data_IF_877773429611
#
_entry.id   IF_877773429611
#
_cell.length_a   1.000
_cell.length_b   1.000
_cell.length_c   1.000
_cell.angle_alpha   90.00
_cell.angle_beta   90.00
_cell.angle_gamma   90.00
#
_symmetry.space_group_name_H-M   'P 1'
#
loop_
_entity.id
_entity.type
_entity.pdbx_description
1 polymer ?
#
# COMPACT_ATOMS: atom_id res chain seq x y z
N UNK A 1 -26.03 -8.78 7.02
CA UNK A 1 -25.13 -8.62 6.73
C UNK A 1 -24.80 -6.35 6.96
N UNK A 2 -23.55 -6.38 6.65
CA UNK A 2 -23.39 -4.92 6.66
C UNK A 2 -23.50 -3.98 5.40
N UNK A 3 -24.32 -2.37 6.08
CA UNK A 3 -24.26 -1.64 4.75
C UNK A 3 -23.33 -1.12 4.21
N UNK A 4 -23.82 -1.10 2.88
CA UNK A 4 -22.60 -0.45 1.69
C UNK A 4 -22.55 0.62 2.05
N UNK A 5 -21.23 1.23 2.30
CA UNK A 5 -20.75 2.85 2.10
C UNK A 5 -20.18 3.12 1.14
N UNK A 6 -20.95 4.28 0.83
CA UNK A 6 -20.10 5.58 -0.25
C UNK A 6 -19.18 5.93 0.61
N UNK A 7 -17.83 5.73 -0.52
CA UNK A 7 -16.58 6.76 0.31
C UNK A 7 -14.99 6.36 -0.70
N UNK A 8 -13.90 7.10 -0.18
CA UNK A 8 -12.83 6.55 -0.81
C UNK A 8 -12.69 6.02 -0.07
N UNK A 9 -11.97 4.75 -0.60
CA UNK A 9 -11.69 3.78 0.21
C UNK A 9 -10.14 3.83 0.26
N UNK A 10 -9.74 3.39 1.71
CA UNK A 10 -8.36 4.13 2.28
C UNK A 10 -8.03 3.01 3.16
N UNK A 11 -6.65 3.09 3.61
CA UNK A 11 -5.78 2.74 4.72
C UNK A 11 -5.39 3.25 6.00
N UNK A 12 -4.60 2.86 7.03
CA UNK A 12 -3.68 3.59 7.78
C UNK A 12 -3.21 2.33 8.09
N UNK A 13 -1.67 2.82 7.76
CA UNK A 13 -0.72 2.16 8.58
C UNK A 13 -0.22 2.49 9.85
N UNK A 14 -0.20 1.40 10.66
CA UNK A 14 0.34 1.83 11.89
C UNK A 14 1.73 1.50 12.23
N UNK A 15 2.23 2.23 13.41
CA UNK A 15 3.64 1.66 14.12
C UNK A 15 2.48 1.52 15.88
N UNK A 16 2.79 0.56 16.25
CA UNK A 16 1.89 0.13 17.63
C UNK A 16 2.86 -0.36 18.51
N UNK A 17 4.00 0.92 19.12
CA UNK A 17 4.66 0.97 20.03
C UNK A 17 3.82 0.67 21.67
N UNK A 18 4.40 1.36 22.40
CA UNK A 18 4.10 2.44 24.02
C UNK A 18 2.59 2.69 23.21
N UNK A 19 2.81 3.69 22.68
CA UNK A 19 1.07 4.22 22.21
C UNK A 19 1.30 3.88 20.29
N UNK A 20 0.23 3.96 20.13
CA UNK A 20 -0.16 3.86 18.47
C UNK A 20 0.44 4.67 17.32
N UNK A 21 1.16 5.03 16.33
CA UNK A 21 1.39 5.98 15.80
C UNK A 21 1.11 5.87 14.10
N UNK A 22 -0.06 6.48 13.32
CA UNK A 22 -0.27 6.47 12.54
C UNK A 22 0.67 7.16 11.48
N UNK A 23 1.21 6.16 11.00
CA UNK A 23 2.79 6.71 9.93
C UNK A 23 2.15 7.16 8.50
N UNK A 24 0.96 6.73 8.41
CA UNK A 24 0.36 7.06 7.00
C UNK A 24 -1.28 6.79 6.66
N UNK A 25 -1.57 7.83 6.32
CA UNK A 25 -3.26 7.46 5.65
C UNK A 25 -3.37 7.58 3.90
N UNK A 26 -3.68 6.84 3.96
CA UNK A 26 -3.58 6.16 2.03
C UNK A 26 -5.11 5.71 1.08
N UNK A 27 -4.57 5.80 -0.18
CA UNK A 27 -5.72 5.27 -0.71
C UNK A 27 -5.44 4.13 -1.18
N UNK A 28 -6.82 3.57 -1.14
CA UNK A 28 -6.81 2.09 -2.11
C UNK A 28 -7.25 2.01 -3.33
N UNK A 29 -6.85 1.60 -4.22
CA UNK A 29 -6.91 1.58 -5.45
C UNK A 29 -7.57 0.06 -5.93
N UNK A 30 -9.11 0.57 -6.23
CA UNK A 30 -9.94 -1.14 -6.48
C UNK A 30 -10.49 -0.63 -7.30
N UNK A 31 -10.75 -1.78 -8.47
CA UNK A 31 -11.35 -2.26 -9.51
C UNK A 31 -12.79 -3.02 -8.93
N UNK A 32 -13.89 -2.02 -9.18
CA UNK A 32 -15.47 -2.05 -8.90
C UNK A 32 -16.09 -2.82 -9.78
N UNK A 33 -16.13 -4.37 -10.06
CA UNK A 33 -16.98 -5.39 -10.94
C UNK A 33 -17.57 -6.16 -10.29
N UNK A 34 -17.69 -7.56 -10.86
CA UNK A 34 -18.47 -8.44 -10.51
C UNK A 34 -18.39 -8.99 -9.12
N UNK A 35 -16.56 -8.76 -8.59
CA UNK A 35 -15.47 -9.37 -7.54
C UNK A 35 -15.35 -8.05 -7.43
N UNK A 36 -15.42 -7.03 -6.23
CA UNK A 36 -13.92 -5.75 -5.75
C UNK A 36 -12.68 -6.79 -5.84
N UNK A 37 -11.66 -5.86 -6.46
CA UNK A 37 -9.91 -6.65 -6.54
C UNK A 37 -8.73 -4.90 -6.25
N UNK A 38 -8.39 -5.56 -4.87
CA UNK A 38 -7.73 -4.65 -4.33
C UNK A 38 -6.45 -4.36 -5.77
N UNK A 39 -6.01 -3.52 -5.90
CA UNK A 39 -4.60 -3.15 -7.62
C UNK A 39 -4.09 -2.82 -6.77
N UNK A 40 -4.09 -1.93 -5.55
CA UNK A 40 -3.02 -0.97 -4.95
C UNK A 40 -3.07 0.17 -4.09
N UNK A 41 -2.36 1.11 -3.91
CA UNK A 41 -2.32 2.31 -3.20
C UNK A 41 -1.55 3.24 -3.37
N UNK A 42 -2.45 4.50 -3.10
CA UNK A 42 -1.02 6.23 -3.07
C UNK A 42 -1.02 6.70 -1.79
N UNK A 43 0.12 6.87 -1.44
CA UNK A 43 0.56 6.67 -0.52
C UNK A 43 1.14 8.15 -0.13
N UNK A 44 0.98 9.64 0.70
CA UNK A 44 -0.35 9.56 0.97
C UNK A 44 -1.46 9.74 0.49
N UNK A 45 -2.61 9.67 1.32
CA UNK A 45 -3.82 10.16 0.84
C UNK A 45 -4.34 11.68 1.69
N UNK A 46 -4.71 12.59 0.65
CA UNK A 46 -4.61 14.50 0.51
C UNK A 46 -6.05 14.44 1.14
N UNK A 47 -6.56 14.48 2.63
CA UNK A 47 -7.92 15.24 3.11
C UNK A 47 -8.07 16.00 3.62
N UNK A 48 -9.39 16.70 3.87
CA UNK A 48 -9.49 17.83 4.90
C UNK A 48 -9.02 17.53 5.88
N UNK A 49 -8.15 18.70 6.65
CA UNK A 49 -7.57 18.33 7.91
C UNK A 49 -7.96 17.66 9.04
N UNK A 50 -9.98 17.98 9.21
CA UNK A 50 -10.72 17.27 10.05
C UNK A 50 -11.25 15.94 9.87
N UNK A 51 -11.17 15.48 8.34
CA UNK A 51 -11.11 14.25 8.05
C UNK A 51 -10.32 13.18 8.30
N UNK A 52 -9.21 13.77 8.31
CA UNK A 52 -7.64 13.05 8.25
C UNK A 52 -7.53 12.74 9.66
N UNK A 53 -7.83 13.90 10.89
CA UNK A 53 -7.53 13.86 12.22
C UNK A 53 -8.55 12.13 12.27
N UNK A 54 -10.02 12.64 12.00
CA UNK A 54 -10.81 11.33 12.22
C UNK A 54 -10.49 10.29 11.78
N UNK A 55 -9.66 10.16 10.81
CA UNK A 55 -9.65 8.60 10.23
C UNK A 55 -8.06 8.19 11.00
N UNK A 56 -7.34 8.97 11.09
CA UNK A 56 -6.14 8.41 12.39
C UNK A 56 -6.66 8.59 13.65
N UNK A 57 -7.61 8.88 14.01
CA UNK A 57 -7.99 8.40 15.40
C UNK A 57 -9.01 7.54 15.85
N UNK A 58 -9.40 7.35 14.26
CA UNK A 58 -10.12 5.24 14.33
C UNK A 58 -9.56 4.69 14.42
N UNK A 59 -8.20 4.68 13.70
CA UNK A 59 -7.06 3.60 13.52
C UNK A 59 -6.28 3.43 14.57
N UNK A 60 -6.10 4.73 15.61
CA UNK A 60 -5.23 5.13 16.87
C UNK A 60 -6.29 3.91 18.06
N UNK A 61 -7.99 4.27 18.15
CA UNK A 61 -8.23 3.55 18.97
C UNK A 61 -8.55 2.12 18.66
N UNK A 62 -8.80 1.24 17.44
CA UNK A 62 -9.02 0.35 16.71
C UNK A 62 -7.43 -0.03 17.10
N UNK A 63 -6.41 0.04 17.22
CA UNK A 63 -5.43 -0.96 17.57
C UNK A 63 -5.23 -0.79 18.79
N UNK A 64 -5.48 0.58 19.97
CA UNK A 64 -5.52 0.35 21.29
C UNK A 64 -6.60 -0.51 21.85
N UNK A 65 -7.89 -0.49 21.41
CA UNK A 65 -9.10 -1.67 21.99
C UNK A 65 -8.66 -3.23 21.31
N UNK A 66 -7.61 -3.57 20.64
CA UNK A 66 -7.31 -4.52 20.45
C UNK A 66 -6.08 -5.04 21.10
N UNK A 67 -5.48 -4.51 21.63
CA UNK A 67 -4.13 -4.56 22.15
C UNK A 67 -3.15 -4.59 21.40
N UNK A 68 -2.99 -4.17 20.08
CA UNK A 68 -2.08 -4.62 19.02
C UNK A 68 -0.60 -3.96 19.54
N UNK A 69 0.49 -4.36 18.78
CA UNK A 69 2.15 -4.67 18.69
C UNK A 69 2.03 -4.46 17.26
N UNK A 70 3.31 -3.65 17.13
CA UNK A 70 4.23 -4.09 15.43
C UNK A 70 3.61 -2.99 14.96
N UNK A 71 3.95 -3.88 13.06
CA UNK A 71 3.18 -3.00 12.02
C UNK A 71 1.65 -3.51 12.45
N UNK A 72 0.68 -2.35 12.02
CA UNK A 72 -0.52 -2.80 11.90
C UNK A 72 -1.27 -2.03 10.56
N UNK A 73 -1.92 -2.51 9.79
CA UNK A 73 -3.22 -1.78 8.72
C UNK A 73 -4.59 -1.52 9.78
N UNK A 74 -5.32 -0.60 9.25
CA UNK A 74 -6.24 -0.52 9.10
C UNK A 74 -7.25 0.22 8.24
N UNK A 75 -8.44 -0.65 7.56
CA UNK A 75 -8.99 -0.24 6.25
C UNK A 75 -10.37 0.97 6.83
N UNK A 76 -10.60 1.84 6.01
CA UNK A 76 -11.65 2.72 6.16
C UNK A 76 -12.12 2.78 4.85
N UNK A 77 -13.41 2.96 4.73
CA UNK A 77 -13.93 3.68 4.05
C UNK A 77 -14.46 5.42 4.09
N UNK A 78 -14.03 6.13 3.30
CA UNK A 78 -14.28 8.04 4.32
C UNK A 78 -15.33 8.58 2.89
N UNK A 79 -16.19 8.77 4.05
CA UNK A 79 -17.45 9.18 3.09
C UNK A 79 -17.92 10.67 3.46
N UNK A 80 -18.60 11.09 4.87
CA UNK A 80 -18.64 12.44 5.44
C UNK A 80 -17.79 12.46 6.71
N UNK A 81 -17.44 10.89 6.98
CA UNK A 81 -16.51 10.44 8.86
C UNK A 81 -16.22 9.27 7.65
N UNK A 82 -15.06 8.70 8.36
CA UNK A 82 -14.29 7.35 8.66
C UNK A 82 -15.18 6.50 9.05
N UNK A 83 -15.48 5.34 8.19
CA UNK A 83 -16.12 4.27 8.68
C UNK A 83 -15.10 3.18 8.78
N UNK A 84 -14.86 2.52 9.82
CA UNK A 84 -14.08 1.42 9.82
C UNK A 84 -14.46 -0.18 9.43
N UNK A 85 -13.81 -0.97 8.62
CA UNK A 85 -14.10 -2.02 7.66
C UNK A 85 -13.24 -2.67 8.82
N UNK A 86 -11.55 -3.07 8.64
CA UNK A 86 -11.22 -4.08 8.75
C UNK A 86 -10.06 -3.66 9.48
N UNK A 87 -9.69 -4.50 10.97
CA UNK A 87 -7.95 -3.90 11.29
C UNK A 87 -7.39 -5.38 11.21
N UNK A 88 -6.12 -5.20 10.49
CA UNK A 88 -5.26 -5.83 10.14
C UNK A 88 -3.87 -5.89 10.98
N UNK A 89 -4.02 -6.85 12.42
CA UNK A 89 -2.36 -7.17 12.62
C UNK A 89 -1.48 -7.28 12.20
N UNK A 90 -1.13 -6.92 10.91
CA UNK A 90 0.31 -7.07 10.08
C UNK A 90 0.49 -6.25 9.23
N UNK A 91 1.44 -5.83 8.70
CA UNK A 91 1.91 -5.14 7.57
C UNK A 91 1.02 -5.05 6.60
N UNK A 92 0.34 -4.52 5.97
CA UNK A 92 -0.86 -4.60 4.44
C UNK A 92 0.20 -3.91 3.22
N UNK A 93 -0.26 -4.45 1.98
CA UNK A 93 0.23 -3.96 0.64
C UNK A 93 0.93 -2.65 0.52
N UNK A 94 0.01 -1.66 1.52
CA UNK A 94 0.27 -0.06 1.44
C UNK A 94 1.33 0.11 2.00
N UNK A 95 2.49 -0.68 3.01
CA UNK A 95 3.41 -0.79 3.60
C UNK A 95 4.31 -0.51 2.83
N UNK A 96 4.85 -1.62 1.86
CA UNK A 96 5.35 -1.56 0.51
C UNK A 96 5.78 -0.19 -0.04
N UNK A 97 4.92 0.49 -0.49
CA UNK A 97 5.17 1.80 -1.02
C UNK A 97 5.15 2.92 0.52
N UNK A 98 4.88 2.72 1.03
CA UNK A 98 5.56 3.60 2.56
C UNK A 98 7.09 3.43 3.15
N UNK A 99 7.33 2.19 3.07
CA UNK A 99 9.04 2.20 3.62
C UNK A 99 9.85 3.11 2.63
N UNK A 100 9.63 3.29 1.22
CA UNK A 100 10.31 4.05 0.05
C UNK A 100 10.48 5.38 0.81
N UNK A 101 9.51 5.79 1.15
CA UNK A 101 9.38 7.54 1.59
C UNK A 101 9.11 7.64 3.23
N UNK A 102 9.30 6.57 4.22
CA UNK A 102 9.30 6.79 5.14
C UNK A 102 10.80 7.24 5.91
N UNK A 103 10.35 8.32 6.75
CA UNK A 103 11.66 9.31 7.02
C UNK A 103 12.01 8.64 8.64
N UNK A 104 12.88 8.02 8.91
CA UNK A 104 12.82 7.16 10.65
C UNK A 104 13.77 5.70 10.18
N UNK A 105 14.20 5.41 12.10
CA UNK A 105 15.00 4.15 11.88
C UNK A 105 13.51 2.90 11.62
N UNK A 106 13.70 2.00 10.39
CA UNK A 106 12.65 1.12 10.71
C UNK A 106 12.48 0.03 11.70
N UNK A 107 13.78 0.01 11.44
CA UNK A 107 14.79 -1.08 12.28
C UNK A 107 14.34 -0.95 14.25
N UNK A 108 14.71 0.36 14.36
CA UNK A 108 14.35 0.68 15.58
C UNK A 108 12.53 0.45 16.07
N UNK A 109 11.74 0.92 14.79
CA UNK A 109 10.72 1.02 15.80
C UNK A 109 10.25 -0.79 15.33
N UNK A 110 10.39 -1.63 14.33
CA UNK A 110 10.06 -3.18 14.24
C UNK A 110 10.94 -3.67 15.62
N UNK A 111 11.99 -3.52 15.77
CA UNK A 111 12.77 -4.36 16.33
C UNK A 111 12.83 -3.92 17.88
N UNK A 112 12.89 -3.00 18.27
CA UNK A 112 13.07 -2.43 19.29
C UNK A 112 11.44 -1.73 20.25
N UNK A 113 10.53 -1.88 18.93
CA UNK A 113 9.39 -1.59 19.81
C UNK A 113 8.90 0.20 20.49
N UNK A 114 9.92 0.75 19.19
CA UNK A 114 10.28 2.63 19.67
C UNK A 114 10.77 3.05 18.69
N UNK A 115 9.93 4.38 18.78
CA UNK A 115 10.55 5.26 17.47
C UNK A 115 9.61 6.12 17.19
N UNK A 116 9.90 6.96 16.21
CA UNK A 116 9.03 7.92 15.23
C UNK A 116 9.30 8.27 13.67
N UNK A 117 8.13 8.35 12.94
CA UNK A 117 8.73 8.07 11.30
C UNK A 117 7.90 9.34 11.04
N UNK A 118 7.96 9.83 10.02
CA UNK A 118 7.21 10.62 9.47
C UNK A 118 7.62 10.63 7.65
N UNK A 119 6.99 11.15 7.03
CA UNK A 119 6.82 10.53 5.50
C UNK A 119 7.36 11.69 4.71
N UNK A 120 8.80 11.74 3.94
CA UNK A 120 9.05 12.84 3.09
C UNK A 120 9.07 12.57 1.74
N UNK A 121 7.33 12.94 0.73
CA UNK A 121 7.86 12.58 -0.57
C UNK A 121 6.04 11.94 -0.56
N UNK A 122 5.78 11.35 -1.96
CA UNK A 122 4.66 10.33 -2.27
C UNK A 122 5.18 9.36 -2.58
N UNK A 123 4.27 7.96 -2.30
CA UNK A 123 4.80 6.80 -2.96
C UNK A 123 3.49 6.20 -3.67
N UNK A 124 3.07 5.32 -4.45
CA UNK A 124 2.49 4.44 -5.05
C UNK A 124 2.89 2.54 -4.98
N UNK A 125 1.92 2.13 -5.09
CA UNK A 125 2.14 0.69 -5.10
C UNK A 125 1.14 -0.13 -6.07
N UNK A 126 1.47 -1.04 -7.08
CA UNK A 126 0.53 -1.35 -7.88
C UNK A 126 0.22 -3.29 -7.67
N UNK A 127 -0.91 -3.71 -7.34
CA UNK A 127 -0.52 -5.21 -7.82
C UNK A 127 -1.02 -5.39 -10.03
N UNK A 128 0.03 -6.00 -10.31
CA UNK A 128 -0.01 -5.96 -11.24
C UNK A 128 -0.55 -7.83 -11.97
N UNK A 129 -1.26 -7.65 -12.75
CA UNK A 129 -1.63 -9.41 -13.54
C UNK A 129 -0.92 -9.30 -15.03
N UNK A 130 0.31 -10.33 -15.29
CA UNK A 130 0.77 -10.11 -16.30
C UNK A 130 0.34 -11.87 -17.10
N UNK A 131 0.68 -12.24 -18.12
CA UNK A 131 0.52 -13.59 -19.06
C UNK A 131 1.82 -14.46 -18.45
N UNK A 132 1.51 -15.75 -18.88
CA UNK A 132 2.87 -16.65 -18.60
C UNK A 132 4.38 -16.12 -18.70
N UNK A 133 5.41 -16.08 -18.17
CA UNK A 133 6.36 -15.54 -18.76
C UNK A 133 6.98 -16.65 -19.79
N UNK A 134 7.98 -15.99 -20.53
CA UNK A 134 8.52 -17.31 -21.72
C UNK A 134 9.80 -18.16 -20.93
N UNK A 135 10.53 -18.82 -20.77
CA UNK A 135 11.19 -19.88 -20.30
C UNK A 135 12.39 -18.25 -20.35
N UNK A 136 13.46 -18.72 -19.03
CA UNK A 136 14.00 -17.62 -18.80
C UNK A 136 13.70 -15.94 -18.65
N UNK A 137 12.19 -16.11 -18.75
CA UNK A 137 11.95 -14.76 -18.83
C UNK A 137 11.87 -14.03 -17.62
N UNK A 138 12.36 -15.11 -16.36
CA UNK A 138 12.59 -14.01 -14.68
C UNK A 138 13.97 -13.65 -14.66
N UNK A 139 14.63 -14.06 -15.92
CA UNK A 139 16.23 -13.50 -15.47
C UNK A 139 16.37 -12.49 -15.06
N UNK A 140 17.37 -11.70 -14.13
CA UNK A 140 17.65 -10.38 -13.90
C UNK A 140 15.97 -9.47 -13.33
N UNK A 141 15.09 -10.44 -13.06
CA UNK A 141 13.78 -9.28 -12.80
C UNK A 141 13.98 -8.57 -11.46
N UNK A 142 14.62 -9.39 -10.62
CA UNK A 142 15.30 -8.97 -9.16
C UNK A 142 16.22 -7.80 -9.05
N UNK A 143 16.89 -7.19 -10.12
CA UNK A 143 17.56 -6.29 -10.14
C UNK A 143 16.79 -4.61 -10.70
N UNK A 144 15.59 -5.37 -11.56
CA UNK A 144 14.61 -3.96 -11.47
C UNK A 144 14.09 -3.28 -10.35
N UNK A 145 14.70 -1.84 -10.36
CA UNK A 145 13.97 -0.94 -9.35
C UNK A 145 12.86 -0.42 -9.54
N UNK A 146 12.16 -0.80 -8.13
CA UNK A 146 10.85 -0.35 -8.45
C UNK A 146 9.44 -2.03 -7.99
N UNK A 147 10.79 -3.36 -8.63
CA UNK A 147 9.83 -4.77 -8.67
C UNK A 147 9.93 -4.94 -7.24
N UNK A 148 9.20 -5.40 -6.25
CA UNK A 148 9.39 -5.76 -5.10
C UNK A 148 9.08 -7.24 -5.06
N UNK A 149 8.54 -8.24 -5.58
CA UNK A 149 8.13 -9.22 -5.67
C UNK A 149 8.82 -10.23 -6.93
N UNK A 150 9.71 -11.34 -7.25
CA UNK A 150 10.00 -11.99 -8.26
C UNK A 150 8.21 -12.18 -8.76
N UNK A 151 7.88 -12.16 -10.01
CA UNK A 151 6.66 -12.17 -10.84
C UNK A 151 5.95 -13.90 -10.27
N UNK A 152 4.90 -14.08 -9.14
CA UNK A 152 4.65 -14.89 -8.45
C UNK A 152 3.49 -15.55 -9.25
N UNK A 153 3.63 -16.98 -9.89
CA UNK A 153 2.15 -17.75 -10.12
C UNK A 153 1.07 -17.69 -9.93
N UNK A 154 0.50 -18.19 -10.66
CA UNK A 154 -0.96 -18.04 -10.69
C UNK A 154 -1.85 -18.53 -11.84
N UNK A 155 -3.40 -19.31 -11.68
CA UNK A 155 -3.55 -20.05 -12.31
C UNK A 155 -3.76 -19.27 -14.21
N UNK A 156 -3.93 -17.72 -14.41
CA UNK A 156 -4.00 -17.21 -15.42
C UNK A 156 -2.60 -16.57 -15.78
N UNK A 157 -1.42 -17.10 -15.25
CA UNK A 157 0.04 -15.95 -15.67
C UNK A 157 0.30 -15.94 -14.63
N UNK A 158 1.20 -14.66 -14.17
CA UNK A 158 1.26 -13.83 -13.04
C UNK A 158 1.06 -12.95 -12.79
N UNK A 159 1.59 -12.90 -11.01
CA UNK A 159 1.21 -11.42 -10.05
C UNK A 159 2.42 -11.22 -9.67
N UNK A 160 2.72 -9.55 -9.72
CA UNK A 160 3.75 -8.80 -8.88
C UNK A 160 3.56 -7.60 -8.58
N UNK A 161 4.27 -6.54 -7.87
CA UNK A 161 4.04 -5.93 -7.26
C UNK A 161 4.73 -5.04 -7.53
N UNK A 162 4.44 -3.96 -8.38
CA UNK A 162 5.52 -2.76 -8.64
C UNK A 162 5.19 -1.40 -7.57
N UNK A 163 6.02 -0.93 -7.39
CA UNK A 163 6.24 0.37 -6.54
C UNK A 163 7.16 1.32 -6.75
N UNK A 164 6.31 2.86 -6.92
CA UNK A 164 7.14 4.45 -7.31
C UNK A 164 6.72 4.96 -6.57
N UNK A 165 8.02 6.01 -6.36
CA UNK A 165 8.13 7.20 -5.08
C UNK A 165 8.83 7.90 -5.99
N UNK A 166 8.30 9.16 -5.08
CA UNK A 166 8.71 10.76 -5.74
C UNK A 166 8.78 11.80 -4.70
N UNK A 167 9.00 13.21 -5.29
CA UNK A 167 8.24 14.35 -4.50
C UNK A 167 6.93 14.57 -4.65
N UNK A 168 5.99 14.16 -5.30
CA UNK A 168 4.94 14.73 -5.78
C UNK A 168 4.21 12.68 -6.35
N UNK A 169 3.17 12.77 -6.08
CA UNK A 169 2.17 11.38 -6.73
C UNK A 169 2.69 11.29 -8.23
N UNK A 170 2.81 12.59 -8.64
CA UNK A 170 2.70 12.34 -10.31
C UNK A 170 4.45 11.84 -10.86
N UNK A 171 4.98 11.98 -10.21
CA UNK A 171 6.70 11.24 -9.84
C UNK A 171 6.54 9.76 -9.35
N UNK A 172 5.90 9.61 -8.54
CA UNK A 172 5.61 8.15 -8.05
C UNK A 172 4.96 7.15 -8.80
N UNK A 173 4.11 7.79 -9.66
CA UNK A 173 3.51 7.13 -10.68
C UNK A 173 4.08 7.02 -12.18
N UNK A 174 4.60 7.97 -12.59
CA UNK A 174 5.46 7.81 -13.36
C UNK A 174 6.63 6.59 -13.25
N UNK A 175 7.09 6.91 -11.77
CA UNK A 175 8.71 5.99 -12.03
C UNK A 175 7.85 4.40 -11.80
N UNK A 176 6.41 4.47 -11.22
CA UNK A 176 5.62 2.64 -11.27
C UNK A 176 5.48 2.57 -12.87
N UNK A 177 5.11 3.65 -13.38
CA UNK A 177 4.85 3.22 -14.84
C UNK A 177 6.10 2.87 -15.45
N UNK A 178 7.30 3.62 -15.74
CA UNK A 178 8.56 3.27 -15.94
C UNK A 178 9.31 1.75 -15.16
N UNK A 179 8.51 1.52 -14.40
CA UNK A 179 9.60 0.14 -13.82
C UNK A 179 8.01 -0.97 -14.45
N UNK A 180 6.59 -0.61 -14.83
CA UNK A 180 6.05 -1.65 -15.56
C UNK A 180 6.40 -1.81 -16.89
N UNK A 181 6.57 -0.53 -18.13
CA UNK A 181 7.21 -0.47 -19.00
C UNK A 181 8.41 -1.84 -18.95
N UNK A 182 9.51 -1.30 -17.83
CA UNK A 182 10.63 -2.51 -18.21
C UNK A 182 10.07 -3.85 -17.75
N UNK A 183 9.37 -3.85 -17.02
CA UNK A 183 8.98 -5.42 -16.55
C UNK A 183 8.17 -5.82 -17.69
N UNK A 184 7.37 -5.07 -18.48
CA UNK A 184 6.68 -5.62 -19.59
C UNK A 184 7.35 -6.14 -21.01
N UNK A 185 8.78 -5.57 -20.95
CA UNK A 185 9.83 -5.62 -22.01
C UNK A 185 10.37 -7.70 -21.64
N UNK A 186 9.59 -7.90 -21.19
CA UNK A 186 9.98 -9.85 -20.55
C UNK A 186 8.61 -10.06 -20.92
N UNK A 187 7.95 -10.12 -21.74
CA UNK A 187 6.40 -10.55 -21.72
C UNK A 187 6.49 -10.27 -23.55
N UNK A 188 6.12 -11.73 -23.99
CA UNK A 188 6.22 -11.32 -25.84
C UNK A 188 4.54 -10.52 -26.09
N UNK A 189 4.13 -10.52 -25.45
CA UNK A 189 2.55 -9.79 -25.73
C UNK A 189 1.68 -9.23 -24.39
N UNK A 190 2.15 -8.31 -23.75
CA UNK A 190 1.68 -7.72 -22.71
C UNK A 190 1.13 -6.40 -23.37
N UNK A 191 -0.24 -6.32 -23.67
CA UNK A 191 -1.35 -5.33 -23.26
C UNK A 191 -1.53 -4.36 -22.06
N UNK A 192 -0.98 -3.56 -21.71
CA UNK A 192 -1.47 -2.81 -20.52
C UNK A 192 -3.22 -3.00 -20.27
#
# INVERSE_FOLDING_TARGET
FQEFVEGIPASCCLFVGEEPSVLSLNRQVLSLGRNIRYLGSDVPLRLPPSLSRQCRETARRSAQLLGAKGICGVDLVVGRKPYFIEFNPRPTTSFLALVKILRGNLAEMLVEGRGKGSIGGEACVRILEAPPLPPGGMEGMEEIEGLLTPPVATEKGFKMVVVGWGRDLKEALQRMEETREEVGKRFSSWSS
#
